data_IF_122509752136
#
_entry.id   IF_122509752136
#
_cell.length_a   1.000
_cell.length_b   1.000
_cell.length_c   1.000
_cell.angle_alpha   90.00
_cell.angle_beta   90.00
_cell.angle_gamma   90.00
#
_symmetry.space_group_name_H-M   'P 1'
#
loop_
_entity.id
_entity.type
_entity.pdbx_description
1 polymer ?
#
# COMPACT_ATOMS: atom_id res chain seq x y z
N UNK A 1 8.72 -0.07 -0.41
CA UNK A 1 7.67 1.08 -1.49
C UNK A 1 8.27 1.25 -2.42
N UNK A 2 7.15 2.28 -3.51
CA UNK A 2 7.51 2.63 -4.77
C UNK A 2 8.90 3.55 -4.82
N UNK A 3 9.27 4.25 -3.45
CA UNK A 3 10.43 5.30 -3.51
C UNK A 3 11.81 4.30 -3.86
N UNK A 4 11.75 2.96 -3.37
CA UNK A 4 12.58 1.94 -3.22
C UNK A 4 12.80 1.64 -4.57
N UNK A 5 14.35 1.38 -4.94
CA UNK A 5 14.41 0.81 -6.19
C UNK A 5 14.90 -0.54 -6.27
N UNK A 6 14.21 -1.61 -6.96
CA UNK A 6 13.85 -3.09 -7.51
C UNK A 6 15.21 -3.74 -7.40
N UNK A 7 16.13 -2.60 -7.76
CA UNK A 7 18.21 -3.48 -8.34
C UNK A 7 18.86 -3.33 -6.82
N UNK A 8 18.25 -2.80 -5.78
CA UNK A 8 18.18 -3.20 -4.05
C UNK A 8 17.99 -4.19 -3.41
N UNK A 9 16.83 -5.04 -3.89
CA UNK A 9 16.34 -6.43 -3.51
C UNK A 9 17.28 -7.26 -2.99
N UNK A 10 18.13 -7.66 -3.84
CA UNK A 10 19.15 -8.14 -3.72
C UNK A 10 19.80 -8.02 -1.82
N UNK A 11 20.11 -7.37 -1.74
CA UNK A 11 20.42 -6.50 -0.44
C UNK A 11 19.25 -6.70 0.56
N UNK A 12 18.29 -6.67 0.52
CA UNK A 12 17.57 -7.10 1.83
C UNK A 12 17.43 -8.78 1.63
N UNK A 13 17.14 -9.30 0.58
CA UNK A 13 17.35 -11.09 0.53
C UNK A 13 18.27 -11.41 1.59
N UNK A 14 19.83 -10.77 1.37
CA UNK A 14 20.68 -11.44 1.76
C UNK A 14 20.71 -11.01 3.91
N UNK A 15 20.12 -9.85 4.02
CA UNK A 15 19.61 -9.46 5.25
C UNK A 15 18.75 -10.42 5.74
N UNK A 16 17.79 -10.66 5.48
CA UNK A 16 16.26 -11.92 5.71
C UNK A 16 17.43 -13.07 5.57
N UNK A 17 17.89 -13.52 4.68
CA UNK A 17 18.86 -14.75 4.67
C UNK A 17 20.02 -15.05 6.09
N UNK A 18 19.69 -13.93 6.70
CA UNK A 18 20.69 -13.62 8.56
C UNK A 18 19.45 -13.90 9.32
N UNK A 19 18.31 -13.93 9.03
CA UNK A 19 17.14 -13.70 9.57
C UNK A 19 17.02 -12.40 10.57
N UNK A 20 17.19 -11.31 9.56
CA UNK A 20 17.35 -10.12 10.07
C UNK A 20 15.78 -9.62 9.71
N UNK A 21 15.09 -10.00 8.76
CA UNK A 21 13.52 -9.78 8.81
C UNK A 21 12.98 -11.00 7.86
N UNK A 22 12.14 -11.08 7.33
CA UNK A 22 11.31 -11.80 6.42
C UNK A 22 10.43 -11.22 5.23
N UNK A 23 10.80 -11.31 4.43
CA UNK A 23 10.16 -10.59 3.19
C UNK A 23 8.82 -11.22 3.08
N UNK A 24 7.50 -10.37 2.57
CA UNK A 24 6.48 -10.49 2.89
C UNK A 24 5.44 -9.90 1.34
N UNK A 25 6.48 -9.73 0.20
CA UNK A 25 5.75 -9.28 -1.08
C UNK A 25 5.20 -10.20 -1.65
N UNK A 26 4.03 -10.42 -1.54
CA UNK A 26 3.42 -11.74 -2.69
C UNK A 26 3.18 -12.82 -1.78
N UNK A 27 3.90 -12.81 -0.92
CA UNK A 27 4.02 -13.67 0.56
C UNK A 27 2.89 -13.87 1.31
N UNK A 28 2.66 -14.80 1.71
CA UNK A 28 1.41 -15.51 3.39
C UNK A 28 2.81 -15.90 4.29
N UNK A 29 2.65 -15.72 5.31
CA UNK A 29 3.18 -15.84 6.65
C UNK A 29 2.43 -16.26 8.04
N UNK A 30 2.64 -16.24 9.16
CA UNK A 30 1.99 -16.55 10.17
C UNK A 30 2.62 -15.61 11.13
N UNK A 31 1.96 -14.39 12.24
CA UNK A 31 2.09 -13.64 13.06
C UNK A 31 1.43 -14.37 14.15
N UNK A 32 2.05 -15.10 15.10
CA UNK A 32 1.35 -15.95 15.85
C UNK A 32 0.29 -16.43 15.30
N UNK A 33 -1.39 -16.38 15.97
CA UNK A 33 -2.07 -17.37 15.61
C UNK A 33 -3.04 -16.87 14.10
N UNK A 34 -2.01 -15.56 13.72
CA UNK A 34 -3.26 -15.11 12.38
C UNK A 34 -2.10 -15.01 11.16
N UNK A 35 -3.02 -15.25 9.95
CA UNK A 35 -2.55 -15.20 9.18
C UNK A 35 -2.18 -13.74 8.25
N UNK A 36 -1.04 -13.54 7.95
CA UNK A 36 -0.38 -12.05 7.34
C UNK A 36 0.18 -12.41 6.20
N UNK A 37 -0.26 -11.57 4.98
CA UNK A 37 -0.17 -10.90 3.75
C UNK A 37 0.53 -9.85 3.65
N UNK A 38 1.65 -9.55 2.39
CA UNK A 38 2.03 -8.64 2.20
C UNK A 38 1.87 -8.68 0.48
N UNK A 39 1.58 -6.96 0.32
CA UNK A 39 1.86 -6.06 -0.55
C UNK A 39 2.58 -5.15 -1.01
N UNK A 40 3.71 -4.76 -2.05
CA UNK A 40 4.51 -3.48 -1.93
C UNK A 40 4.09 -3.13 -2.51
N UNK A 41 3.30 -3.36 -4.00
CA UNK A 41 3.03 -2.64 -5.13
C UNK A 41 2.13 -1.39 -5.04
N UNK A 42 1.96 -0.35 -5.40
CA UNK A 42 1.09 1.10 -5.78
C UNK A 42 0.31 1.18 -6.75
N UNK A 43 -0.89 1.84 -7.21
CA UNK A 43 -1.48 2.94 -8.27
C UNK A 43 -0.20 3.72 -8.75
N UNK A 44 -0.53 4.20 -10.36
CA UNK A 44 0.42 4.61 -10.98
C UNK A 44 0.60 6.03 -10.26
N UNK A 45 1.70 6.60 -10.20
CA UNK A 45 2.20 8.57 -9.51
C UNK A 45 2.70 9.28 -10.90
N UNK A 46 3.25 10.07 -10.11
CA UNK A 46 3.71 10.95 -10.93
C UNK A 46 5.44 10.66 -10.70
N UNK A 47 6.31 9.55 -9.84
CA UNK A 47 7.24 9.17 -10.27
C UNK A 47 7.54 8.60 -11.27
N UNK A 48 8.57 8.85 -12.01
CA UNK A 48 9.05 8.32 -13.28
C UNK A 48 9.75 6.94 -12.72
N UNK A 49 10.62 6.19 -11.75
CA UNK A 49 10.47 5.18 -11.78
C UNK A 49 9.18 4.10 -11.42
N UNK A 50 9.33 3.10 -11.57
CA UNK A 50 7.82 2.16 -11.78
C UNK A 50 7.86 0.83 -11.15
N UNK A 51 9.27 0.71 -10.19
CA UNK A 51 9.56 -0.44 -9.95
C UNK A 51 8.47 -1.08 -9.17
N UNK A 52 7.88 -0.13 -7.66
CA UNK A 52 6.65 -0.94 -7.67
C UNK A 52 4.92 -0.47 -7.75
N UNK A 53 5.30 0.30 -8.80
CA UNK A 53 3.99 1.33 -9.67
C UNK A 53 3.36 -0.17 -10.74
N UNK A 54 1.53 0.05 -10.56
CA UNK A 54 1.57 -1.57 -11.21
C UNK A 54 0.56 -0.54 -11.49
N UNK A 55 -0.50 -0.93 -12.82
CA UNK A 55 -1.85 -0.71 -13.38
C UNK A 55 -3.09 -1.09 -12.03
N UNK A 56 -3.92 -0.42 -11.33
CA UNK A 56 -4.77 -0.81 -10.51
C UNK A 56 -5.94 -2.16 -10.84
N UNK A 57 -6.87 -1.76 -11.15
CA UNK A 57 -8.01 -2.47 -11.17
C UNK A 57 -8.06 -2.20 -13.21
N UNK A 58 -7.72 -1.36 -13.64
CA UNK A 58 -7.68 -1.43 -15.24
C UNK A 58 -6.35 -0.81 -15.78
N UNK A 59 -6.16 -0.33 -17.34
CA UNK A 59 -5.40 0.53 -17.31
C UNK A 59 -5.35 1.73 -17.40
N UNK A 60 -5.66 2.63 -16.79
CA UNK A 60 -6.50 3.77 -16.29
C UNK A 60 -5.42 3.92 -15.79
N UNK A 61 -4.88 5.75 -15.75
CA UNK A 61 -4.03 5.91 -15.43
C UNK A 61 -4.54 7.61 -14.66
N UNK A 62 -4.25 8.08 -13.74
CA UNK A 62 -5.54 9.45 -13.06
C UNK A 62 -4.24 10.31 -13.72
N UNK A 63 -4.90 11.77 -14.37
CA UNK A 63 -3.75 12.89 -14.37
C UNK A 63 -3.10 13.37 -13.66
N UNK A 64 -1.69 13.65 -14.22
CA UNK A 64 -0.38 13.72 -14.05
C UNK A 64 -0.04 12.66 -13.14
N UNK A 65 -0.42 11.68 -13.35
CA UNK A 65 0.15 10.33 -13.16
C UNK A 65 1.24 9.65 -14.29
N UNK A 66 2.65 9.36 -14.00
CA UNK A 66 3.08 9.11 -15.32
C UNK A 66 2.37 6.78 -15.37
N UNK A 67 2.19 6.55 -17.05
CA UNK A 67 1.73 4.87 -16.83
C UNK A 67 3.02 4.10 -16.71
N UNK A 68 2.35 2.37 -15.91
CA UNK A 68 3.55 1.43 -16.31
C UNK A 68 4.80 1.35 -17.30
N UNK A 69 4.18 1.80 -18.17
CA UNK A 69 4.29 1.37 -19.34
C UNK A 69 5.84 2.67 -19.77
N UNK A 70 5.62 3.43 -19.06
CA UNK A 70 5.81 5.19 -19.91
C UNK A 70 7.19 5.53 -19.10
N UNK A 71 6.54 4.91 -17.85
CA UNK A 71 8.41 5.21 -17.37
C UNK A 71 9.15 4.43 -17.01
N UNK A 72 10.07 4.61 -16.12
CA UNK A 72 11.32 3.18 -16.11
C UNK A 72 11.54 2.67 -14.95
N UNK A 73 12.22 1.81 -15.28
CA UNK A 73 12.51 0.66 -14.21
C UNK A 73 13.71 -0.16 -13.99
N UNK A 74 14.51 0.14 -12.38
CA UNK A 74 15.81 -0.18 -12.45
C UNK A 74 15.88 -1.71 -12.58
N UNK A 75 14.91 -2.74 -12.60
CA UNK A 75 15.03 -3.86 -13.44
C UNK A 75 14.14 -3.92 -14.47
N UNK A 76 14.61 -4.78 -15.70
CA UNK A 76 13.91 -4.59 -16.21
C UNK A 76 12.99 -5.65 -16.81
N UNK A 77 11.81 -5.51 -17.10
CA UNK A 77 10.40 -5.98 -17.21
C UNK A 77 10.05 -5.88 -18.79
N UNK A 78 9.53 -7.43 -19.31
CA UNK A 78 8.72 -6.95 -20.71
C UNK A 78 7.82 -6.65 -20.55
N UNK A 79 8.05 -5.67 -21.69
CA UNK A 79 6.64 -4.57 -21.52
C UNK A 79 5.18 -5.16 -21.79
N UNK A 80 5.12 -6.75 -22.43
CA UNK A 80 3.95 -6.97 -22.31
C UNK A 80 3.27 -7.45 -20.82
N UNK A 81 4.38 -7.93 -20.23
CA UNK A 81 3.93 -8.24 -18.25
C UNK A 81 3.63 -7.14 -18.10
N UNK A 82 4.30 -5.84 -17.79
CA UNK A 82 3.84 -4.11 -17.68
C UNK A 82 2.21 -4.02 -17.92
N UNK A 83 1.88 -4.50 -18.90
CA UNK A 83 0.54 -4.43 -19.22
C UNK A 83 -0.62 -4.87 -19.20
N UNK A 84 -0.44 -6.23 -18.36
CA UNK A 84 -1.28 -7.43 -18.25
C UNK A 84 -1.16 -7.21 -16.61
N UNK A 85 -0.20 -7.07 -16.27
CA UNK A 85 0.10 -6.80 -14.22
C UNK A 85 -0.56 -5.94 -14.11
N UNK A 86 -1.55 -6.30 -13.04
CA UNK A 86 -2.72 -4.88 -12.48
C UNK A 86 -2.29 -5.35 -10.83
N UNK A 87 -2.81 -4.60 -9.64
CA UNK A 87 -2.48 -5.31 -8.52
C UNK A 87 -3.64 -5.73 -8.51
N UNK A 88 -5.32 -5.66 -8.54
CA UNK A 88 -5.99 -6.53 -8.66
C UNK A 88 -5.89 -7.70 -8.57
N UNK A 89 -5.20 -8.22 -9.52
CA UNK A 89 -4.88 -9.38 -10.21
C UNK A 89 -3.95 -10.06 -9.25
N UNK A 90 -2.95 -9.40 -8.63
CA UNK A 90 -1.75 -9.91 -7.52
C UNK A 90 -2.64 -9.96 -6.12
N UNK A 91 -3.31 -9.48 -6.34
CA UNK A 91 -4.49 -9.75 -4.74
C UNK A 91 -5.10 -10.93 -4.97
N UNK A 92 -6.21 -11.35 -6.06
CA UNK A 92 -6.97 -12.47 -6.23
C UNK A 92 -5.64 -13.75 -6.04
N UNK A 93 -4.38 -13.10 -6.52
CA UNK A 93 -3.50 -14.45 -6.53
C UNK A 93 -3.10 -14.87 -5.47
N UNK A 94 -2.64 -13.69 -4.70
CA UNK A 94 -1.90 -13.52 -2.94
C UNK A 94 -3.23 -14.51 -2.17
N UNK A 95 -4.04 -13.83 -2.31
CA UNK A 95 -5.32 -14.45 -1.25
C UNK A 95 -6.36 -15.35 -1.60
N UNK A 96 -6.19 -15.87 -2.66
CA UNK A 96 -7.28 -16.98 -3.32
C UNK A 96 -8.59 -16.99 -2.77
N UNK A 97 -8.59 -18.39 -2.17
CA UNK A 97 -10.18 -18.53 -1.81
C UNK A 97 -10.09 -18.50 -0.35
N UNK A 98 -8.88 -18.31 0.39
CA UNK A 98 -8.56 -18.16 1.94
C UNK A 98 -9.79 -17.62 2.79
N UNK A 99 -9.96 -17.71 3.45
CA UNK A 99 -10.95 -17.04 4.79
C UNK A 99 -9.16 -15.65 5.43
N UNK A 100 -9.88 -14.48 4.71
CA UNK A 100 -9.37 -13.29 5.27
C UNK A 100 -9.59 -12.72 6.75
N UNK A 101 -10.66 -13.50 7.31
CA UNK A 101 -11.63 -12.94 8.45
C UNK A 101 -10.65 -12.74 10.03
N UNK A 102 -9.82 -13.37 10.14
CA UNK A 102 -8.71 -13.13 11.00
C UNK A 102 -7.20 -12.74 10.71
N UNK A 103 -7.25 -12.52 9.11
CA UNK A 103 -6.26 -11.90 8.30
C UNK A 103 -5.61 -10.82 8.72
N UNK A 104 -4.06 -10.25 9.11
CA UNK A 104 -3.73 -8.98 8.81
C UNK A 104 -3.25 -8.81 7.33
N UNK A 105 -3.62 -7.31 7.00
CA UNK A 105 -2.52 -7.22 5.32
C UNK A 105 -1.81 -6.61 5.95
N UNK A 106 -0.71 -6.50 5.26
CA UNK A 106 0.79 -5.66 5.68
C UNK A 106 0.32 -5.41 3.91
N UNK A 107 -0.26 -4.28 3.30
CA UNK A 107 -0.29 -3.69 2.23
C UNK A 107 0.31 -2.00 1.97
N UNK A 108 1.19 -1.91 0.79
CA UNK A 108 1.91 -0.75 1.11
C UNK A 108 1.13 0.73 0.78
N UNK A 109 0.20 0.15 -0.32
CA UNK A 109 -1.09 1.67 -0.85
C UNK A 109 -2.10 1.28 0.51
N UNK A 110 -2.85 2.37 0.87
CA UNK A 110 -4.03 2.68 1.45
C UNK A 110 -5.26 2.32 0.58
N UNK A 111 -6.70 1.84 0.80
CA UNK A 111 -7.58 2.05 0.10
C UNK A 111 -7.98 3.00 -0.46
N UNK A 112 -8.57 3.09 -1.52
CA UNK A 112 -9.11 4.02 -1.90
C UNK A 112 -10.02 4.89 -1.66
N UNK A 113 -10.29 6.28 -1.52
CA UNK A 113 -11.56 7.15 -1.09
C UNK A 113 -11.75 6.96 0.56
N UNK A 114 -10.49 7.18 1.58
CA UNK A 114 -10.61 6.95 2.96
C UNK A 114 -9.92 8.21 3.34
N UNK A 115 -10.06 8.16 4.62
CA UNK A 115 -9.33 9.07 5.56
C UNK A 115 -8.16 8.81 5.44
N UNK A 116 -7.28 7.48 5.08
CA UNK A 116 -5.68 7.38 4.78
C UNK A 116 -4.85 7.67 3.75
N UNK A 117 -5.93 7.93 2.90
CA UNK A 117 -5.60 8.04 1.35
C UNK A 117 -4.99 9.48 0.39
N UNK A 118 -5.31 10.23 1.43
CA UNK A 118 -5.70 11.59 0.65
C UNK A 118 -4.15 12.76 0.44
N UNK A 119 -4.04 12.69 -0.46
CA UNK A 119 -2.81 13.27 -0.63
C UNK A 119 -2.19 14.87 -0.64
N UNK A 120 -3.59 15.76 -0.22
CA UNK A 120 -2.91 17.23 -0.61
C UNK A 120 -3.21 17.70 -2.09
N UNK A 121 -4.13 16.82 -2.67
CA UNK A 121 -4.06 18.06 -4.26
C UNK A 121 -5.49 18.80 -4.86
N UNK A 122 -5.92 18.99 -3.60
CA UNK A 122 -6.98 19.60 -3.88
C UNK A 122 -6.79 21.30 -4.73
N UNK A 123 -7.55 21.46 -5.32
CA UNK A 123 -7.16 22.42 -6.38
C UNK A 123 -6.15 22.23 -7.42
N UNK A 124 -5.34 20.88 -7.65
CA UNK A 124 -4.38 20.97 -8.58
C UNK A 124 -5.45 20.22 -9.70
N UNK A 125 -4.60 20.64 -11.16
CA UNK A 125 -5.33 20.10 -12.41
C UNK A 125 -4.13 19.77 -13.47
N UNK A 126 -4.48 18.84 -14.00
CA UNK A 126 -3.87 19.44 -15.37
C UNK A 126 -4.50 18.99 -16.36
N UNK A 127 -4.14 19.89 -17.87
CA UNK A 127 -4.95 19.61 -19.19
C UNK A 127 -6.43 20.20 -18.66
N UNK A 128 -6.69 21.66 -17.47
CA UNK A 128 -7.91 21.28 -16.85
C UNK A 128 -8.97 20.25 -16.16
N UNK A 129 -8.33 18.98 -16.03
CA UNK A 129 -8.94 17.84 -15.62
C UNK A 129 -8.49 17.99 -13.90
N UNK A 130 -9.58 18.02 -12.88
CA UNK A 130 -8.99 18.32 -11.26
C UNK A 130 -8.15 16.76 -11.47
N UNK A 131 -7.44 16.95 -10.45
CA UNK A 131 -6.74 15.77 -10.27
C UNK A 131 -7.90 15.05 -9.08
N UNK A 132 -7.31 13.86 -8.52
CA UNK A 132 -8.18 12.96 -7.70
C UNK A 132 -7.35 13.56 -6.32
N UNK A 133 -7.66 13.33 -5.21
CA UNK A 133 -7.10 14.27 -4.07
C UNK A 133 -6.86 12.75 -3.49
N UNK A 134 -7.45 11.57 -3.63
CA UNK A 134 -7.39 10.14 -3.11
C UNK A 134 -6.46 9.53 -4.04
N UNK A 135 -5.39 9.05 -3.77
CA UNK A 135 -4.22 8.57 -4.30
C UNK A 135 -4.14 6.44 -4.30
N UNK A 136 -5.20 5.99 -2.99
CA UNK A 136 -5.11 4.58 -2.40
C UNK A 136 -5.66 4.03 -3.91
N UNK A 137 -5.39 2.61 -3.95
CA UNK A 137 -6.11 1.34 -4.66
C UNK A 137 -7.19 0.93 -4.70
N UNK A 138 -8.15 1.24 -5.67
CA UNK A 138 -9.43 0.32 -5.91
C UNK A 138 -9.50 -0.98 -5.46
N UNK A 139 -8.48 -1.45 -5.94
CA UNK A 139 -7.88 -3.28 -5.53
C UNK A 139 -8.20 -3.14 -4.68
N UNK A 140 -7.10 -2.62 -3.50
CA UNK A 140 -7.41 -3.09 -2.07
C UNK A 140 -8.74 -2.87 -1.04
N UNK A 141 -9.25 -1.47 -1.61
CA UNK A 141 -10.73 -1.03 -1.26
C UNK A 141 -11.50 -2.43 -1.36
N UNK A 142 -11.66 -2.63 -2.72
CA UNK A 142 -13.23 -3.97 -2.69
C UNK A 142 -12.31 -4.79 -2.60
N UNK A 143 -10.92 -5.38 -2.32
CA UNK A 143 -10.59 -6.67 -1.58
C UNK A 143 -11.12 -6.11 0.00
N UNK A 144 -10.81 -5.17 1.12
CA UNK A 144 -11.58 -4.83 2.16
C UNK A 144 -12.51 -5.13 2.15
N UNK A 145 -13.48 -5.08 0.98
CA UNK A 145 -15.35 -4.30 1.37
C UNK A 145 -15.51 -5.62 1.36
N UNK A 146 -15.06 -7.02 0.41
CA UNK A 146 -15.78 -8.32 -0.10
C UNK A 146 -15.25 -9.01 0.89
N UNK A 147 -13.84 -8.81 1.72
CA UNK A 147 -13.18 -9.84 2.61
C UNK A 147 -13.71 -9.86 3.87
N UNK A 148 -13.88 -8.46 4.38
CA UNK A 148 -13.28 -7.87 5.27
C UNK A 148 -12.43 -8.51 6.38
N UNK A 149 -10.91 -8.56 5.97
CA UNK A 149 -10.12 -9.19 7.36
C UNK A 149 -10.31 -8.04 8.58
N UNK A 150 -9.20 -8.66 9.13
CA UNK A 150 -9.50 -7.82 10.85
C UNK A 150 -8.69 -6.87 10.85
N UNK A 151 -7.49 -7.21 10.11
CA UNK A 151 -6.69 -5.74 10.31
C UNK A 151 -5.78 -5.46 8.89
N UNK A 152 -5.36 -4.53 8.77
CA UNK A 152 -4.76 -3.84 7.41
C UNK A 152 -3.67 -2.71 7.56
N UNK A 153 -2.57 -3.01 7.43
CA UNK A 153 -1.79 -1.68 7.55
C UNK A 153 -1.26 -1.69 6.69
N UNK A 154 -0.88 -0.02 6.36
CA UNK A 154 -0.56 0.58 5.25
C UNK A 154 0.23 1.80 5.41
N UNK A 155 1.27 2.18 4.33
CA UNK A 155 2.10 3.43 4.34
C UNK A 155 1.57 4.80 3.37
N UNK A 156 2.68 4.92 2.14
CA UNK A 156 2.72 5.65 1.43
C UNK A 156 2.02 7.01 1.46
N UNK A 157 1.16 7.04 1.32
CA UNK A 157 0.56 8.43 1.72
C UNK A 157 0.70 9.03 2.97
N UNK A 158 2.16 9.67 3.08
CA UNK A 158 2.80 10.40 4.52
C UNK A 158 1.74 11.75 5.27
N UNK A 159 1.82 12.33 4.18
CA UNK A 159 0.87 13.74 4.76
C UNK A 159 -0.77 13.12 4.84
N UNK A 160 -1.79 12.53 5.01
CA UNK A 160 -2.94 12.07 4.72
C UNK A 160 -3.81 12.46 6.19
N UNK A 161 -2.67 11.97 7.14
CA UNK A 161 -3.25 12.25 8.64
C UNK A 161 -3.56 13.94 8.69
N UNK A 162 -2.61 14.76 8.34
CA UNK A 162 -2.23 16.26 8.65
C UNK A 162 -3.54 16.46 8.41
N UNK A 163 -4.33 16.14 6.79
CA UNK A 163 -5.29 16.60 6.50
C UNK A 163 -6.37 15.93 6.74
N UNK A 164 -6.96 15.19 7.08
CA UNK A 164 -8.24 14.04 7.48
C UNK A 164 -8.31 14.28 9.25
N UNK A 165 -6.86 14.72 9.66
CA UNK A 165 -7.26 14.35 11.32
C UNK A 165 -7.13 12.76 11.96
N UNK A 166 -6.83 11.56 11.19
CA UNK A 166 -7.04 10.63 11.19
C UNK A 166 -6.18 9.19 10.14
N UNK A 167 -5.26 8.74 11.63
CA UNK A 167 -4.18 7.67 11.14
C UNK A 167 -4.96 6.27 10.88
N UNK A 168 -6.07 6.32 11.68
CA UNK A 168 -6.48 4.95 11.20
C UNK A 168 -8.08 5.26 11.27
N UNK A 169 -9.12 3.94 10.50
CA UNK A 169 -10.24 4.25 10.29
C UNK A 169 -10.58 2.63 10.03
N UNK A 170 -11.96 2.72 10.11
CA UNK A 170 -12.75 1.29 10.15
C UNK A 170 -13.27 1.15 8.77
N UNK A 171 -13.55 0.12 7.95
CA UNK A 171 -14.31 -0.04 6.74
C UNK A 171 -14.98 -1.67 7.27
N UNK A 172 -16.14 -1.59 7.08
CA UNK A 172 -16.86 -2.27 7.57
C UNK A 172 -16.50 -2.86 9.23
N UNK A 173 -16.02 -4.42 9.45
CA UNK A 173 -15.16 -4.82 10.46
C UNK A 173 -14.08 -4.33 10.84
N UNK A 174 -13.25 -4.34 9.19
CA UNK A 174 -12.15 -4.22 8.70
C UNK A 174 -11.18 -2.80 9.73
N UNK A 175 -10.01 -3.19 10.55
CA UNK A 175 -9.65 -2.12 11.36
C UNK A 175 -8.76 -1.59 10.16
N UNK A 176 -8.35 -0.24 9.62
CA UNK A 176 -7.57 0.25 8.80
C UNK A 176 -6.33 1.23 9.44
N UNK A 177 -4.91 0.89 9.51
CA UNK A 177 -4.14 1.81 10.12
C UNK A 177 -3.33 2.41 8.82
N UNK A 178 -2.74 3.31 8.74
CA UNK A 178 -2.01 4.14 7.70
C UNK A 178 -0.76 4.94 8.89
N UNK A 179 0.43 4.12 8.79
CA UNK A 179 1.28 4.88 9.95
C UNK A 179 2.20 5.39 9.01
N UNK A 180 2.39 5.92 7.76
CA UNK A 180 2.99 6.75 7.17
C UNK A 180 2.61 8.27 8.12
N UNK A 181 4.40 9.03 7.69
CA UNK A 181 4.38 10.70 8.66
C UNK A 181 5.51 11.24 7.73
N UNK A 182 5.08 12.44 7.28
CA UNK A 182 5.90 13.41 6.37
C UNK A 182 6.58 13.93 7.25
N UNK A 183 6.68 14.25 8.89
CA UNK A 183 7.77 14.93 9.30
C UNK A 183 8.95 14.01 10.04
N UNK A 184 10.02 14.67 10.87
CA UNK A 184 11.20 14.28 11.12
C UNK A 184 11.07 12.92 11.85
N UNK A 185 10.13 12.62 12.52
CA UNK A 185 10.30 12.09 13.43
C UNK A 185 9.97 10.38 12.79
N UNK A 186 9.95 9.55 13.67
CA UNK A 186 9.49 8.32 13.21
C UNK A 186 8.15 8.39 13.87
N UNK A 187 6.89 7.68 13.26
CA UNK A 187 5.52 7.47 13.59
C UNK A 187 5.90 5.60 14.26
N UNK A 188 5.76 5.61 15.21
CA UNK A 188 5.84 4.31 15.91
C UNK A 188 3.89 4.17 15.90
N UNK A 189 3.35 3.06 16.22
CA UNK A 189 2.38 2.40 15.88
C UNK A 189 2.10 0.99 16.89
N UNK A 190 1.71 1.20 17.72
CA UNK A 190 1.38 -0.14 18.84
C UNK A 190 0.09 -0.79 18.84
N UNK A 191 -0.01 -1.68 18.24
CA UNK A 191 -1.08 -2.75 18.25
C UNK A 191 -1.78 -3.25 19.03
N UNK A 192 -2.63 -3.88 19.62
CA UNK A 192 -3.31 -4.90 20.28
C UNK A 192 -4.34 -5.89 19.33
N UNK A 193 -3.33 -6.99 19.17
CA UNK A 193 -3.81 -7.70 17.85
C UNK A 193 -5.51 -8.19 18.07
N UNK A 194 -6.04 -8.13 19.09
CA UNK A 194 -7.22 -8.84 20.16
C UNK A 194 -8.40 -6.95 19.56
N UNK A 195 -7.74 -6.22 19.84
CA UNK A 195 -8.66 -5.31 19.84
C UNK A 195 -7.78 -3.89 18.70
N UNK A 196 -7.44 -4.00 17.32
CA UNK A 196 -6.62 -3.36 16.88
C UNK A 196 -7.20 -1.88 16.34
N UNK A 197 -7.86 -1.40 16.92
CA UNK A 197 -8.65 -0.17 16.77
C UNK A 197 -8.27 0.73 17.75
N UNK A 198 -8.02 0.15 18.92
CA UNK A 198 -7.33 0.76 20.59
C UNK A 198 -5.96 1.06 19.95
N UNK A 199 -5.39 0.65 18.97
CA UNK A 199 -3.94 0.90 18.75
C UNK A 199 -3.40 2.43 19.01
N UNK A 200 -2.46 2.96 19.66
CA UNK A 200 -1.90 4.20 20.09
C UNK A 200 -0.84 4.28 18.93
N UNK A 201 -0.49 5.67 18.59
CA UNK A 201 0.73 5.83 18.17
C UNK A 201 1.58 7.44 18.67
N UNK A 202 2.40 7.11 18.57
CA UNK A 202 3.51 7.85 19.40
C UNK A 202 4.74 8.53 18.00
N UNK A 203 5.37 9.68 17.82
CA UNK A 203 6.15 10.59 17.28
C UNK A 203 7.24 10.71 17.97
N UNK A 204 8.31 9.50 17.22
CA UNK A 204 9.73 9.72 18.62
C UNK A 204 10.50 10.44 17.63
N UNK A 205 11.20 11.44 18.38
CA UNK A 205 11.82 12.66 17.78
C UNK A 205 13.51 11.63 17.79
N UNK A 206 13.67 11.69 16.40
CA UNK A 206 15.38 11.31 16.13
C UNK A 206 16.25 12.67 16.67
#
# INVERSE_FOLDING_TARGET
>A
GNDDAAATMPAFERAASKGAWEPLHLLKAQLGQRPIYGYGCVPPSALALKDWELYDVSRYVDPGAISPEDGWRSVPMERHLVRYYTIHRDLDHLTGVDDLSDAILLFHTPPHDTLLDHAGLEGQQVDHVPMDTHVGSFAVRRLIERRQPWLTLHGHVQGSWRRTGSWKQKLGRTTMINAAHDGPQLALVRIDLDRPFDAERELIGV
#
